data_IF_183211421432
#
_entry.id   IF_183211421432
#
_cell.length_a   1.000
_cell.length_b   1.000
_cell.length_c   1.000
_cell.angle_alpha   90.00
_cell.angle_beta   90.00
_cell.angle_gamma   90.00
#
_symmetry.space_group_name_H-M   'P 1'
#
loop_
_entity.id
_entity.type
_entity.pdbx_description
1 polymer ?
#
# COMPACT_ATOMS: atom_id res chain seq x y z
N UNK A 1 -4.43 8.05 2.54
CA UNK A 1 -5.97 7.66 2.73
C UNK A 1 -6.13 6.47 3.62
N UNK A 2 -7.16 6.84 4.32
CA UNK A 2 -7.05 6.19 5.07
C UNK A 2 -8.53 4.98 4.78
N UNK A 3 -8.05 3.49 4.84
CA UNK A 3 -8.83 2.60 4.46
C UNK A 3 -9.49 1.68 5.33
N UNK A 4 -10.61 1.69 5.43
CA UNK A 4 -11.30 0.86 6.90
C UNK A 4 -11.50 -0.37 5.66
N UNK A 5 -11.13 -1.43 6.48
CA UNK A 5 -10.90 -3.05 5.97
C UNK A 5 -12.26 -3.36 6.60
N UNK A 6 -13.05 -3.42 5.65
CA UNK A 6 -14.54 -4.32 6.04
C UNK A 6 -14.21 -5.58 5.60
N UNK A 7 -14.45 -6.83 6.69
CA UNK A 7 -14.85 -8.70 5.97
C UNK A 7 -15.36 -8.56 5.62
N UNK A 8 -15.47 -9.11 4.18
CA UNK A 8 -16.62 -9.92 3.39
C UNK A 8 -17.77 -9.75 3.36
N UNK A 9 -18.56 -9.21 2.58
CA UNK A 9 -19.63 -8.88 2.45
C UNK A 9 -20.37 -9.56 1.26
N UNK A 10 -20.88 -10.72 1.12
CA UNK A 10 -21.70 -10.94 -0.32
C UNK A 10 -22.29 -10.10 -1.06
N UNK A 11 -22.75 -8.93 -0.33
CA UNK A 11 -23.61 -7.99 -1.30
C UNK A 11 -22.73 -6.77 -1.78
N UNK A 12 -21.20 -6.98 -1.93
CA UNK A 12 -21.06 -6.04 -2.41
C UNK A 12 -20.99 -6.61 -3.94
N UNK A 13 -22.09 -5.41 -4.90
CA UNK A 13 -21.99 -5.53 -6.70
C UNK A 13 -20.61 -4.50 -6.59
N UNK A 14 -19.94 -5.76 -7.10
CA UNK A 14 -18.55 -5.78 -7.84
C UNK A 14 -19.11 -5.39 -9.33
N UNK A 15 -19.63 -4.32 -9.44
CA UNK A 15 -19.99 -4.17 -11.08
C UNK A 15 -18.92 -3.30 -11.65
N UNK A 16 -18.29 -2.52 -10.99
CA UNK A 16 -17.30 -1.80 -11.58
C UNK A 16 -15.52 -2.19 -11.15
N UNK A 17 -15.29 -2.51 -11.83
CA UNK A 17 -13.39 -3.38 -12.20
C UNK A 17 -12.87 -2.72 -11.17
N UNK A 18 -12.68 -0.72 -11.30
CA UNK A 18 -11.33 -0.27 -11.03
C UNK A 18 -11.53 0.47 -9.49
N UNK A 19 -12.48 0.50 -8.34
CA UNK A 19 -12.65 0.61 -7.10
C UNK A 19 -13.34 -0.26 -5.73
N UNK A 20 -14.07 -0.48 -6.04
CA UNK A 20 -15.14 -0.97 -5.38
C UNK A 20 -14.83 -2.51 -4.06
N UNK A 21 -13.89 -3.51 -5.38
CA UNK A 21 -13.70 -4.81 -4.97
C UNK A 21 -12.35 -4.87 -4.90
N UNK A 22 -11.32 -4.21 -5.58
CA UNK A 22 -9.94 -4.27 -5.76
C UNK A 22 -9.35 -3.63 -4.82
N UNK A 23 -9.87 -2.63 -4.65
CA UNK A 23 -8.92 -1.41 -4.26
C UNK A 23 -8.41 -1.48 -3.05
N UNK A 24 -8.78 -2.42 -2.16
CA UNK A 24 -8.17 -2.78 -0.67
C UNK A 24 -6.74 -4.03 -0.76
N UNK A 25 -7.47 -4.54 -1.92
CA UNK A 25 -6.23 -5.84 -2.58
C UNK A 25 -5.09 -5.35 -3.06
N UNK A 26 -5.43 -4.20 -3.63
CA UNK A 26 -4.17 -3.01 -4.85
C UNK A 26 -3.61 -2.42 -3.97
N UNK A 27 -4.27 -1.85 -3.15
CA UNK A 27 -3.13 -1.36 -1.80
C UNK A 27 -2.21 -2.19 -1.10
N UNK A 28 -2.85 -3.27 -0.56
CA UNK A 28 -1.80 -4.34 0.23
C UNK A 28 -0.57 -4.57 -0.97
N UNK A 29 -0.75 -4.75 -2.37
CA UNK A 29 0.46 -5.43 -2.69
C UNK A 29 0.88 -4.22 -3.46
N UNK A 30 1.02 -2.86 -3.21
CA UNK A 30 1.46 -2.42 -4.41
C UNK A 30 2.85 -1.91 -3.76
N UNK A 31 3.53 -2.22 -4.69
CA UNK A 31 5.35 -2.29 -4.79
C UNK A 31 5.65 -1.02 -4.10
N UNK A 32 5.28 0.12 -4.62
CA UNK A 32 5.98 1.41 -3.80
C UNK A 32 5.77 1.89 -2.45
N UNK A 33 4.51 1.23 -1.97
CA UNK A 33 4.37 1.17 -0.62
C UNK A 33 5.45 0.51 0.07
N UNK A 34 5.84 1.04 1.21
CA UNK A 34 7.46 0.55 1.92
C UNK A 34 6.71 0.72 3.58
N UNK A 35 6.18 1.62 4.30
CA UNK A 35 5.20 1.78 5.31
C UNK A 35 3.64 1.80 5.25
N UNK A 36 3.60 0.91 6.71
CA UNK A 36 2.29 0.52 6.99
C UNK A 36 2.05 0.93 8.34
N UNK A 37 1.01 1.85 8.99
CA UNK A 37 0.86 1.42 10.47
C UNK A 37 -0.86 1.58 10.43
N UNK A 38 -1.19 0.95 11.02
CA UNK A 38 -2.57 0.31 11.51
C UNK A 38 -2.64 0.64 12.70
N UNK A 39 -4.42 0.91 13.04
CA UNK A 39 -4.81 1.33 13.78
C UNK A 39 -6.42 0.46 14.38
N UNK A 40 -6.58 0.24 16.05
CA UNK A 40 -7.81 -0.16 15.84
C UNK A 40 -9.06 0.19 16.86
N UNK A 41 -9.72 0.14 17.30
CA UNK A 41 -10.59 0.87 18.28
C UNK A 41 -12.17 0.08 17.79
N UNK A 42 -12.61 0.21 19.32
CA UNK A 42 -14.55 -0.21 19.58
C UNK A 42 -15.06 1.12 19.52
N UNK A 43 -16.20 1.02 18.56
CA UNK A 43 -16.78 1.95 18.04
C UNK A 43 -17.95 1.43 18.60
N UNK A 44 -19.08 2.22 19.22
CA UNK A 44 -20.59 1.91 19.83
C UNK A 44 -21.38 2.18 18.17
N UNK A 45 -21.10 3.30 17.95
CA UNK A 45 -21.37 3.75 16.19
C UNK A 45 -20.28 4.16 15.77
N UNK A 46 -20.34 3.82 14.38
CA UNK A 46 -19.93 4.41 13.27
C UNK A 46 -20.55 5.19 11.90
N UNK A 47 -20.05 6.28 12.06
CA UNK A 47 -21.02 6.95 11.03
C UNK A 47 -20.55 7.04 9.54
N UNK A 48 -21.76 6.73 8.88
CA UNK A 48 -21.66 6.54 7.44
C UNK A 48 -21.57 4.75 7.54
N UNK A 49 -21.74 4.57 8.04
CA UNK A 49 -22.57 2.75 7.83
C UNK A 49 -24.11 2.62 9.11
N UNK A 50 -25.05 1.88 8.12
CA UNK A 50 -26.57 1.95 8.49
C UNK A 50 -26.52 0.55 9.41
N UNK A 51 -26.64 0.89 10.45
CA UNK A 51 -26.65 -0.52 11.26
C UNK A 51 -26.42 -0.66 12.69
N UNK A 52 -27.10 -0.94 13.93
CA UNK A 52 -26.40 -0.27 15.22
C UNK A 52 -25.68 -1.34 15.16
N UNK A 53 -24.38 -1.49 16.11
CA UNK A 53 -23.32 -2.53 16.87
C UNK A 53 -22.07 -2.68 16.13
N UNK A 54 -21.75 -1.55 15.49
CA UNK A 54 -20.51 -1.67 14.80
C UNK A 54 -18.49 -1.55 15.68
N UNK A 55 -18.67 -2.91 16.47
CA UNK A 55 -18.24 -3.20 17.61
C UNK A 55 -16.40 -2.68 17.68
N UNK A 56 -16.24 -3.14 16.19
CA UNK A 56 -14.71 -3.08 16.02
C UNK A 56 -14.57 -2.46 14.61
N UNK A 57 -13.31 -1.18 14.55
CA UNK A 57 -13.37 -0.59 13.61
C UNK A 57 -11.33 -1.00 13.31
N UNK A 58 -10.85 -1.83 12.46
CA UNK A 58 -9.44 -1.74 11.69
C UNK A 58 -9.01 -0.87 10.70
N UNK A 59 -8.41 -0.01 10.80
CA UNK A 59 -7.50 1.11 9.74
C UNK A 59 -6.34 1.18 9.45
N UNK A 60 -5.33 0.79 8.00
CA UNK A 60 -3.69 0.86 8.24
C UNK A 60 -4.04 2.22 6.96
N UNK A 61 -2.90 3.10 7.56
CA UNK A 61 -2.17 4.34 6.33
C UNK A 61 -1.17 3.14 5.85
N UNK A 62 -1.02 3.67 4.34
CA UNK A 62 0.14 3.69 3.56
C UNK A 62 0.63 4.19 2.95
N UNK A 63 2.12 4.52 3.15
CA UNK A 63 2.72 5.71 2.61
C UNK A 63 3.98 4.61 2.03
N UNK A 64 4.23 5.22 0.52
CA UNK A 64 3.33 6.09 -0.22
C UNK A 64 2.21 5.81 -0.23
N UNK A 65 1.23 6.37 -1.11
CA UNK A 65 -0.23 5.91 -1.17
C UNK A 65 -0.07 5.18 -2.50
N UNK A 66 -0.62 4.22 -2.47
CA UNK A 66 -1.30 3.65 -3.30
C UNK A 66 -2.46 3.62 -4.54
N UNK A 67 -2.95 2.79 -5.26
CA UNK A 67 -4.07 3.12 -6.06
C UNK A 67 -4.42 4.74 -6.63
N UNK A 68 -3.35 5.10 -7.33
CA UNK A 68 -3.23 6.61 -7.47
C UNK A 68 -3.98 6.17 -8.97
N UNK A 69 -4.35 7.48 -9.72
CA UNK A 69 -4.87 7.26 -10.39
C UNK A 69 -4.14 9.12 -11.44
N UNK A 70 -3.64 9.28 -12.49
CA UNK A 70 -3.22 10.82 -13.00
C UNK A 70 -4.32 10.84 -14.48
N UNK A 71 -4.18 12.12 -14.60
CA UNK A 71 -4.39 12.75 -15.76
C UNK A 71 -3.57 12.98 -16.98
N UNK A 72 -3.97 12.43 -17.84
CA UNK A 72 -2.50 12.42 -19.63
C UNK A 72 -2.83 13.88 -20.05
N UNK A 73 -1.80 14.42 -20.81
CA UNK A 73 -1.85 15.37 -21.60
C UNK A 73 -2.80 16.01 -22.70
N UNK A 74 -3.86 14.43 -22.43
CA UNK A 74 -5.08 14.25 -23.63
C UNK A 74 -6.03 14.15 -23.07
N UNK A 75 -5.76 14.45 -21.65
CA UNK A 75 -7.16 14.36 -20.74
C UNK A 75 -7.86 13.05 -20.13
N UNK A 76 -6.95 11.92 -20.42
CA UNK A 76 -7.44 10.60 -20.24
C UNK A 76 -6.93 9.95 -19.10
N UNK A 77 -7.65 9.34 -18.44
CA UNK A 77 -6.80 8.83 -16.64
C UNK A 77 -6.30 7.48 -16.96
N UNK A 78 -5.15 7.66 -16.03
CA UNK A 78 -4.29 6.35 -16.41
C UNK A 78 -3.90 5.97 -14.81
N UNK A 79 -4.48 4.72 -14.79
CA UNK A 79 -4.26 3.92 -13.22
C UNK A 79 -2.41 3.27 -13.25
N UNK A 80 -2.42 4.11 -12.11
CA UNK A 80 -0.68 3.50 -11.84
C UNK A 80 -0.71 2.21 -11.69
N UNK A 81 0.48 1.00 -12.26
CA UNK A 81 -0.04 -0.77 -11.84
C UNK A 81 0.63 -0.67 -10.81
N UNK A 82 0.45 -1.70 -9.58
CA UNK A 82 0.36 -1.68 -8.26
C UNK A 82 1.78 -2.49 -8.02
N UNK A 83 2.27 -3.35 -9.04
CA UNK A 83 3.40 -3.81 -8.79
C UNK A 83 3.58 -4.26 -10.30
N UNK A 84 4.94 -4.51 -10.67
CA UNK A 84 5.05 -5.51 -11.96
C UNK A 84 5.36 -7.17 -11.65
N UNK A 85 5.26 -7.69 -12.64
CA UNK A 85 4.92 -9.32 -12.83
C UNK A 85 6.62 -9.60 -12.99
N UNK A 86 7.13 -10.86 -12.55
CA UNK A 86 8.11 -11.64 -13.03
C UNK A 86 8.51 -12.02 -14.06
N UNK A 87 8.39 -11.89 -14.94
CA UNK A 87 8.47 -12.66 -16.23
C UNK A 87 9.26 -12.49 -17.72
N UNK A 88 9.54 -13.63 -18.39
CA UNK A 88 10.26 -13.42 -19.57
C UNK A 88 11.84 -13.29 -18.88
N UNK A 89 12.76 -12.38 -19.27
CA UNK A 89 13.93 -11.96 -18.65
C UNK A 89 13.94 -11.27 -17.02
N UNK A 90 12.78 -10.68 -16.65
CA UNK A 90 12.99 -9.78 -15.53
C UNK A 90 12.64 -11.07 -14.67
N UNK A 91 13.66 -11.65 -13.64
CA UNK A 91 13.72 -12.13 -12.43
C UNK A 91 13.09 -11.37 -10.85
N UNK A 92 12.56 -11.96 -9.92
CA UNK A 92 12.59 -11.51 -8.67
C UNK A 92 13.41 -10.52 -8.51
N UNK A 93 12.97 -9.23 -7.95
CA UNK A 93 14.11 -8.33 -7.95
C UNK A 93 14.60 -7.71 -8.64
N UNK A 94 14.99 -7.63 -10.03
CA UNK A 94 15.06 -7.33 -10.80
C UNK A 94 15.17 -5.54 -10.63
N UNK A 95 14.01 -4.80 -10.56
CA UNK A 95 14.07 -3.45 -10.60
C UNK A 95 13.75 -3.55 -9.09
N UNK A 96 14.87 -3.36 -8.11
CA UNK A 96 14.64 -3.05 -6.73
C UNK A 96 15.46 -1.24 -6.37
N UNK A 97 14.73 -0.90 -5.94
CA UNK A 97 15.51 0.84 -5.46
C UNK A 97 16.71 0.76 -5.15
N UNK A 98 17.20 1.86 -5.74
CA UNK A 98 18.61 2.12 -4.46
C UNK A 98 18.34 2.02 -3.15
N UNK A 99 17.41 2.77 -2.31
CA UNK A 99 16.58 2.86 -1.37
C UNK A 99 16.58 1.13 -0.31
N UNK A 100 16.50 -0.05 -1.29
CA UNK A 100 15.97 -1.01 -0.66
C UNK A 100 16.57 -2.15 -1.79
N UNK A 101 18.25 -2.35 -1.94
CA UNK A 101 18.87 -2.69 -2.61
C UNK A 101 19.06 -4.41 -2.05
N UNK A 102 18.71 -5.06 -1.50
CA UNK A 102 18.67 -6.13 -0.93
C UNK A 102 17.50 -6.85 -0.92
N UNK A 103 17.13 -8.04 -2.03
CA UNK A 103 16.11 -8.85 -2.25
C UNK A 103 15.76 -10.03 -1.17
N UNK A 104 14.76 -9.82 -1.04
CA UNK A 104 14.15 -11.57 0.43
C UNK A 104 12.65 -11.98 -0.28
N UNK A 105 13.23 -13.19 -0.65
CA UNK A 105 11.56 -13.29 -1.49
C UNK A 105 11.22 -13.09 -2.21
N UNK A 106 11.56 -11.79 -3.49
CA UNK A 106 11.15 -11.42 -4.47
C UNK A 106 10.38 -10.17 -3.59
N UNK A 107 10.93 -9.41 -2.78
CA UNK A 107 10.61 -8.43 -1.53
C UNK A 107 12.18 -7.18 -2.00
N UNK A 108 11.91 -6.22 -2.31
CA UNK A 108 12.88 -5.70 -1.85
C UNK A 108 13.03 -5.05 -0.77
N UNK A 109 14.18 -5.08 0.02
CA UNK A 109 14.42 -4.33 1.54
C UNK A 109 15.58 -3.69 1.54
N UNK A 110 15.79 -2.82 2.77
CA UNK A 110 17.31 -2.22 2.86
C UNK A 110 17.82 -3.25 4.03
N UNK A 111 18.88 -3.62 4.71
CA UNK A 111 19.17 -4.73 5.20
C UNK A 111 19.91 -3.48 6.63
N UNK A 112 19.68 -3.70 7.54
CA UNK A 112 19.44 -3.11 8.99
C UNK A 112 21.16 -2.65 8.64
N UNK A 113 22.31 -3.36 8.54
CA UNK A 113 23.70 -3.11 8.97
C UNK A 113 23.71 -2.23 7.58
N UNK A 114 23.08 -1.82 6.91
CA UNK A 114 23.01 -0.18 5.70
C UNK A 114 22.86 0.65 6.39
N UNK A 115 21.22 0.50 6.97
CA UNK A 115 20.79 1.78 7.87
C UNK A 115 21.82 2.37 9.22
N UNK A 116 22.38 1.52 9.64
CA UNK A 116 23.77 2.18 10.73
C UNK A 116 24.63 3.15 10.11
N UNK A 117 25.28 2.62 8.77
CA UNK A 117 26.35 3.51 8.01
C UNK A 117 25.71 4.91 7.04
N UNK A 118 24.27 5.03 7.29
CA UNK A 118 23.74 5.61 6.64
C UNK A 118 23.50 7.34 8.05
N UNK A 119 23.07 6.72 9.16
CA UNK A 119 22.84 7.22 10.50
C UNK A 119 24.35 7.93 10.57
N UNK A 120 25.24 6.81 10.52
CA UNK A 120 26.53 7.70 11.23
C UNK A 120 27.16 8.92 9.97
N UNK A 121 26.57 9.31 8.91
CA UNK A 121 27.16 10.36 8.52
C UNK A 121 26.20 11.99 8.41
N UNK A 122 25.67 11.74 9.26
CA UNK A 122 24.59 13.08 9.64
C UNK A 122 24.71 13.42 11.10
N UNK A 123 26.10 12.70 12.16
CA UNK A 123 26.21 13.44 12.88
C UNK A 123 27.30 15.05 12.23
N UNK A 124 27.24 16.31 12.45
CA UNK A 124 27.86 17.82 12.76
C UNK A 124 28.83 17.12 13.46
N UNK A 125 29.87 17.43 13.26
CA UNK A 125 31.22 17.22 14.16
C UNK A 125 30.51 19.12 14.20
N UNK A 126 30.34 19.11 15.51
CA UNK A 126 30.38 21.18 15.91
C UNK A 126 31.07 20.70 17.38
#
# INVERSE_FOLDING_TARGET
MTQLFQVNNPRCACNHAYKHCCGHYVQVVWAKTNLVGCGFARCRDVQGLWGRGHRNVFVCHYNPQGNTVFVTGSGQLYAVPAFTWATGNKGRCSDCPSSAPACFQGLCYMPAEQQYSQTNVTEPST
#
